data_IF_258970756343
#
_entry.id   IF_258970756343
#
_cell.length_a   1.000
_cell.length_b   1.000
_cell.length_c   1.000
_cell.angle_alpha   90.00
_cell.angle_beta   90.00
_cell.angle_gamma   90.00
#
_symmetry.space_group_name_H-M   'P 1'
#
loop_
_entity.id
_entity.type
_entity.pdbx_description
1 polymer ?
#
# COMPACT_ATOMS: atom_id res chain seq x y z
N UNK A 1 -17.64 -1.92 -15.01
CA UNK A 1 -18.00 -0.97 -15.13
C UNK A 1 -18.71 -0.44 -16.14
N UNK A 2 -20.25 -0.78 -16.47
CA UNK A 2 -20.82 0.17 -17.15
C UNK A 2 -20.81 1.75 -17.25
N UNK A 3 -20.34 2.66 -17.92
CA UNK A 3 -20.03 3.80 -17.42
C UNK A 3 -21.09 4.85 -16.96
N UNK A 4 -21.79 4.42 -16.18
CA UNK A 4 -23.23 5.19 -15.64
C UNK A 4 -23.16 5.87 -14.55
N UNK A 5 -22.53 5.69 -13.99
CA UNK A 5 -22.35 5.87 -11.96
C UNK A 5 -20.78 5.78 -11.62
N UNK A 6 -20.31 6.75 -10.86
CA UNK A 6 -19.28 7.17 -10.22
C UNK A 6 -19.16 6.75 -8.98
N UNK A 7 -18.80 5.85 -8.16
CA UNK A 7 -18.84 5.99 -6.70
C UNK A 7 -17.66 6.71 -5.84
N UNK A 8 -17.21 7.70 -5.16
CA UNK A 8 -16.57 8.46 -4.33
C UNK A 8 -16.17 7.60 -2.90
N UNK A 9 -14.83 6.80 -2.56
CA UNK A 9 -14.32 6.94 -1.63
C UNK A 9 -13.52 8.20 -0.94
N UNK A 10 -13.49 8.29 0.63
CA UNK A 10 -13.06 9.42 0.91
C UNK A 10 -12.01 8.21 2.00
N UNK A 11 -10.84 8.47 1.71
CA UNK A 11 -9.96 8.11 3.02
C UNK A 11 -8.80 8.93 3.63
N UNK A 12 -8.36 8.62 4.67
CA UNK A 12 -7.73 9.51 5.87
C UNK A 12 -6.34 9.18 4.67
N UNK A 13 -6.09 10.59 4.42
CA UNK A 13 -4.60 10.90 4.15
C UNK A 13 -3.55 11.09 5.19
N UNK A 14 -2.78 9.47 5.36
CA UNK A 14 -1.51 9.30 5.94
C UNK A 14 -0.39 10.31 5.47
N UNK A 15 0.51 11.00 6.50
CA UNK A 15 1.69 12.12 6.14
C UNK A 15 2.95 10.78 6.58
N UNK A 16 3.50 10.17 5.22
CA UNK A 16 4.44 9.59 5.77
C UNK A 16 4.91 9.22 4.45
N UNK A 17 6.41 8.62 4.02
CA UNK A 17 6.65 8.33 3.06
C UNK A 17 5.93 6.97 1.95
N UNK A 18 6.02 7.58 0.64
CA UNK A 18 5.31 6.09 -0.24
C UNK A 18 5.85 4.88 0.14
N UNK A 19 5.67 3.60 0.40
CA UNK A 19 5.80 2.34 0.47
C UNK A 19 4.87 1.27 -0.44
N UNK A 20 6.01 0.76 -0.53
CA UNK A 20 4.84 -0.42 -1.91
C UNK A 20 5.75 -1.81 -1.59
N UNK A 21 4.79 -2.88 -1.37
CA UNK A 21 5.15 -4.01 -0.74
C UNK A 21 4.80 -5.33 -1.86
N UNK A 22 5.40 -6.19 -2.21
CA UNK A 22 4.90 -7.13 -3.13
C UNK A 22 5.76 -8.52 -2.95
N UNK A 23 5.81 -9.49 -3.56
CA UNK A 23 5.73 -11.19 -3.28
C UNK A 23 6.58 -11.56 -5.07
N UNK A 24 7.71 -11.32 -4.96
CA UNK A 24 7.95 -12.08 -6.03
C UNK A 24 8.08 -13.44 -6.03
N UNK A 25 7.11 -14.38 -7.03
CA UNK A 25 7.46 -16.00 -7.08
C UNK A 25 8.77 -16.47 -7.14
N UNK A 26 9.06 -15.81 -8.76
CA UNK A 26 10.67 -16.09 -9.07
C UNK A 26 11.45 -16.13 -8.39
N UNK A 27 11.79 -15.05 -7.64
CA UNK A 27 12.85 -15.05 -5.77
C UNK A 27 12.76 -15.78 -4.82
N UNK A 28 11.42 -16.11 -4.86
CA UNK A 28 10.79 -16.32 -3.15
C UNK A 28 11.02 -15.53 -2.56
N UNK A 29 11.26 -14.01 -2.80
CA UNK A 29 11.41 -13.00 -1.86
C UNK A 29 10.30 -11.85 -1.85
N UNK A 30 10.39 -10.95 -0.63
CA UNK A 30 9.78 -9.95 -0.65
C UNK A 30 10.24 -8.85 -1.40
N UNK A 31 10.04 -8.29 -2.11
CA UNK A 31 9.68 -6.72 -3.14
C UNK A 31 9.74 -5.30 -2.07
N UNK A 32 10.24 -4.99 -1.41
CA UNK A 32 9.74 -3.31 -0.66
C UNK A 32 10.39 -2.28 -1.18
N UNK A 33 9.69 -1.62 -1.62
CA UNK A 33 9.57 -0.52 -2.53
C UNK A 33 9.51 1.14 -1.79
N UNK A 34 10.43 1.89 -1.67
CA UNK A 34 10.30 3.36 -1.00
C UNK A 34 9.74 4.34 -2.51
N UNK A 35 10.09 5.46 -2.76
CA UNK A 35 9.48 6.02 -3.99
C UNK A 35 10.39 6.06 -5.01
N UNK A 36 11.83 5.63 -4.53
CA UNK A 36 12.96 5.50 -5.54
C UNK A 36 13.99 4.45 -6.21
N UNK A 37 13.90 3.54 -4.41
CA UNK A 37 14.82 2.40 -4.47
C UNK A 37 13.44 1.18 -4.02
N UNK A 38 14.07 0.13 -4.82
CA UNK A 38 13.37 -1.41 -4.43
C UNK A 38 14.53 -2.01 -3.72
N UNK A 39 14.09 -2.74 -2.47
CA UNK A 39 14.99 -4.05 -1.53
C UNK A 39 14.24 -5.10 -2.37
N UNK A 40 15.17 -6.10 -2.41
CA UNK A 40 14.53 -7.34 -2.61
C UNK A 40 15.52 -8.59 -1.35
N UNK A 41 14.32 -8.88 -1.00
CA UNK A 41 15.02 -10.00 0.67
C UNK A 41 13.98 -10.65 1.07
N UNK A 42 14.19 -11.63 1.37
CA UNK A 42 14.21 -13.20 1.94
C UNK A 42 12.86 -12.87 3.76
N UNK A 43 14.41 -12.35 4.19
CA UNK A 43 14.23 -11.75 5.99
C UNK A 43 15.02 -10.79 6.79
N UNK A 44 14.84 -10.13 7.48
CA UNK A 44 15.59 -9.24 8.36
C UNK A 44 16.93 -9.56 7.72
N UNK A 45 17.71 -10.61 7.56
CA UNK A 45 18.95 -10.28 7.62
C UNK A 45 19.53 -9.87 5.97
N UNK A 46 18.90 -10.47 5.29
CA UNK A 46 19.27 -9.96 3.90
C UNK A 46 19.09 -8.46 4.22
N UNK A 47 17.91 -7.81 4.76
CA UNK A 47 18.14 -6.12 4.63
C UNK A 47 19.09 -5.28 5.14
N UNK A 48 19.30 -6.51 6.66
CA UNK A 48 20.52 -5.41 7.20
C UNK A 48 21.90 -5.94 6.51
N UNK A 49 22.44 -7.12 5.57
CA UNK A 49 23.84 -7.52 5.45
C UNK A 49 23.93 -6.78 4.20
N UNK A 50 22.83 -6.97 3.17
CA UNK A 50 22.97 -6.53 1.63
C UNK A 50 22.91 -4.75 1.17
N UNK A 51 22.40 -4.21 2.26
CA UNK A 51 22.03 -2.98 2.05
C UNK A 51 22.19 -2.46 2.96
N UNK A 52 23.58 -0.87 2.97
CA UNK A 52 23.95 -0.52 3.71
C UNK A 52 23.13 0.80 4.10
N UNK A 53 23.15 0.85 5.84
CA UNK A 53 22.04 2.44 5.85
C UNK A 53 22.31 3.53 5.86
N UNK A 54 24.02 4.16 5.41
CA UNK A 54 24.14 5.35 4.90
C UNK A 54 24.08 5.64 3.53
N UNK A 55 22.96 4.91 2.63
CA UNK A 55 23.02 5.05 1.40
C UNK A 55 21.83 5.58 0.66
N UNK A 56 21.84 5.13 -0.44
CA UNK A 56 20.25 5.35 -1.51
C UNK A 56 19.70 4.58 -0.78
N UNK A 57 19.61 3.67 0.01
CA UNK A 57 18.81 2.16 0.49
C UNK A 57 18.20 3.05 1.88
N UNK A 58 18.68 4.28 2.37
CA UNK A 58 18.12 4.12 3.39
C UNK A 58 16.82 4.33 4.20
N UNK A 59 15.82 4.80 3.32
CA UNK A 59 14.35 5.18 3.28
C UNK A 59 14.00 3.47 3.10
N UNK A 60 14.00 2.97 1.79
CA UNK A 60 13.76 1.25 1.56
C UNK A 60 14.11 0.61 2.75
N UNK A 61 15.34 0.84 3.24
CA UNK A 61 15.67 -0.27 4.05
C UNK A 61 14.86 0.40 5.96
N UNK A 62 14.53 1.08 5.62
CA UNK A 62 13.86 1.04 7.00
C UNK A 62 12.41 0.80 6.89
N UNK A 63 12.00 0.75 5.60
CA UNK A 63 10.43 0.38 5.30
C UNK A 63 10.84 -1.18 5.06
N UNK A 64 11.19 -1.33 5.06
CA UNK A 64 11.84 -3.27 4.51
C UNK A 64 11.81 -3.99 6.15
N UNK A 65 12.89 -3.29 6.80
CA UNK A 65 12.77 -4.00 8.37
C UNK A 65 10.98 -4.00 8.96
N UNK A 66 10.64 -2.35 9.18
CA UNK A 66 9.18 -2.16 9.31
C UNK A 66 8.44 -3.62 9.22
N UNK A 67 8.17 -3.85 7.32
CA UNK A 67 8.07 -4.84 7.09
C UNK A 67 8.32 -6.46 7.10
N UNK A 68 9.33 -6.19 7.73
CA UNK A 68 9.76 -7.99 8.25
C UNK A 68 9.71 -7.91 9.22
N UNK A 69 9.83 -6.92 10.16
CA UNK A 69 9.05 -6.93 11.47
C UNK A 69 7.81 -7.81 11.40
N UNK A 70 6.42 -6.81 10.76
CA UNK A 70 5.30 -7.02 10.87
C UNK A 70 5.26 -8.90 10.19
N UNK A 71 5.69 -9.50 9.12
CA UNK A 71 5.35 -10.49 8.29
C UNK A 71 6.51 -11.49 9.73
N UNK A 72 7.04 -11.22 10.35
CA UNK A 72 7.68 -12.18 11.53
C UNK A 72 6.76 -12.36 12.85
N UNK A 73 5.68 -11.37 12.95
CA UNK A 73 4.51 -11.47 13.98
C UNK A 73 3.75 -12.29 13.39
N UNK A 74 3.60 -12.47 12.00
CA UNK A 74 2.31 -13.35 11.69
C UNK A 74 2.38 -14.59 11.84
N UNK A 75 1.51 -15.34 12.08
CA UNK A 75 1.60 -17.28 11.83
C UNK A 75 1.45 -17.49 10.44
N UNK A 76 2.53 -18.69 10.34
CA UNK A 76 2.55 -18.91 8.57
C UNK A 76 1.59 -19.24 7.82
N UNK A 77 0.48 -19.99 7.85
CA UNK A 77 -0.78 -19.61 7.06
C UNK A 77 -1.47 -18.10 6.62
N UNK A 78 -1.06 -17.04 7.64
CA UNK A 78 -1.61 -16.01 7.08
C UNK A 78 -0.05 -15.26 6.18
N UNK A 79 0.88 -15.57 6.61
CA UNK A 79 2.18 -15.12 5.56
C UNK A 79 1.96 -15.89 3.73
N UNK A 80 1.46 -17.31 4.16
CA UNK A 80 1.17 -17.50 2.54
C UNK A 80 -0.07 -17.33 1.95
N UNK A 81 -1.40 -16.58 2.55
CA UNK A 81 -2.20 -15.88 2.20
C UNK A 81 -1.87 -15.11 1.56
N UNK A 82 -1.07 -14.24 2.48
CA UNK A 82 -0.64 -12.64 2.14
C UNK A 82 0.27 -12.81 0.66
N UNK A 83 1.62 -13.85 0.44
CA UNK A 83 2.25 -14.33 -0.40
C UNK A 83 1.36 -14.29 -1.33
N UNK A 84 0.48 -15.11 -1.50
CA UNK A 84 -0.55 -15.32 -2.72
C UNK A 84 -0.97 -14.35 -3.06
N UNK A 85 -1.67 -13.16 -2.17
CA UNK A 85 -2.10 -12.03 -3.29
C UNK A 85 -0.80 -11.18 -3.95
N UNK A 86 -0.25 -11.00 -2.46
CA UNK A 86 0.68 -10.22 -3.52
C UNK A 86 1.74 -11.03 -4.35
N UNK A 87 1.10 -12.43 -5.20
CA UNK A 87 2.26 -12.63 -5.74
C UNK A 87 1.31 -12.06 -7.35
N UNK A 88 0.27 -11.39 -6.81
CA UNK A 88 -0.82 -10.92 -8.38
C UNK A 88 -0.90 -9.78 -7.82
N UNK A 89 -0.50 -8.96 -6.83
CA UNK A 89 -0.85 -7.42 -6.52
C UNK A 89 0.47 -6.91 -5.99
N UNK A 90 0.34 -5.57 -5.91
CA UNK A 90 1.26 -4.45 -5.20
C UNK A 90 0.38 -3.69 -4.44
N UNK A 91 0.91 -4.19 -2.45
CA UNK A 91 0.09 -3.31 -2.28
C UNK A 91 0.86 -2.00 -1.56
N UNK A 92 0.16 -0.92 -1.03
CA UNK A 92 0.28 0.59 -1.67
C UNK A 92 -0.24 0.99 -0.09
N UNK A 93 1.21 1.76 0.68
CA UNK A 93 0.64 2.75 1.51
C UNK A 93 1.40 3.45 1.62
N UNK A 94 0.95 4.48 3.13
CA UNK A 94 2.23 5.06 3.29
C UNK A 94 2.86 4.97 4.98
N UNK A 95 4.47 5.20 4.77
CA UNK A 95 5.66 4.42 6.24
C UNK A 95 5.26 5.91 7.13
N UNK A 96 4.91 5.71 8.15
CA UNK A 96 4.29 6.73 9.16
C UNK A 96 5.45 6.06 10.39
N UNK A 97 5.31 7.44 11.21
CA UNK A 97 5.77 6.93 12.37
C UNK A 97 7.47 6.65 13.10
N UNK A 98 7.91 6.99 11.61
CA UNK A 98 9.73 6.68 12.28
C UNK A 98 10.12 7.93 12.85
N UNK A 99 10.47 8.10 13.53
CA UNK A 99 11.52 9.31 14.30
C UNK A 99 12.30 10.11 13.86
N UNK A 100 13.30 9.06 12.74
CA UNK A 100 14.21 9.95 11.97
C UNK A 100 13.85 10.77 10.86
N UNK A 101 12.42 10.40 10.67
CA UNK A 101 11.46 11.48 9.23
C UNK A 101 11.04 12.68 9.58
N UNK A 102 10.63 13.59 8.74
CA UNK A 102 10.42 14.55 9.58
C UNK A 102 8.61 14.80 8.69
N UNK A 103 8.14 14.23 9.21
CA UNK A 103 6.50 14.25 9.14
C UNK A 103 5.59 15.50 9.67
N UNK A 104 4.64 16.08 8.91
CA UNK A 104 3.99 17.04 9.95
C UNK A 104 2.93 16.24 11.16
N UNK A 105 2.57 15.00 10.87
CA UNK A 105 1.48 14.45 12.18
C UNK A 105 2.38 13.41 12.44
N UNK A 106 2.31 13.67 13.92
CA UNK A 106 2.86 12.81 14.91
C UNK A 106 1.97 11.39 15.30
N UNK A 107 3.08 10.42 14.45
CA UNK A 107 1.85 8.97 14.87
C UNK A 107 2.55 8.51 15.86
N UNK A 108 1.81 7.24 16.44
CA UNK A 108 2.03 6.78 18.02
C UNK A 108 2.82 5.71 17.57
N UNK A 109 3.46 4.96 16.55
CA UNK A 109 4.29 3.93 16.56
C UNK A 109 4.55 3.57 15.10
N UNK A 110 5.65 3.00 14.34
CA UNK A 110 6.08 2.58 13.12
C UNK A 110 5.37 2.11 12.63
N UNK A 111 5.02 2.38 11.27
CA UNK A 111 3.98 0.88 10.57
C UNK A 111 3.77 1.60 8.97
N UNK A 112 3.75 0.54 8.00
CA UNK A 112 2.78 0.96 7.07
C UNK A 112 1.22 0.72 6.82
N UNK A 113 0.69 2.21 6.63
CA UNK A 113 -0.45 2.34 6.61
C UNK A 113 -1.10 2.04 5.15
N UNK A 114 -1.75 1.33 4.46
CA UNK A 114 -2.24 0.27 3.17
C UNK A 114 -2.93 1.38 2.55
N UNK A 115 -2.89 1.55 1.62
CA UNK A 115 -4.46 2.71 1.15
C UNK A 115 -5.14 2.17 -0.78
N UNK A 116 -4.11 1.42 -1.17
CA UNK A 116 -4.15 1.14 -2.36
C UNK A 116 -4.10 -0.57 -2.81
N UNK A 117 -4.35 -1.07 -3.96
CA UNK A 117 -3.45 -1.89 -4.47
C UNK A 117 -3.69 -2.09 -6.06
N UNK A 118 -2.49 -2.45 -6.71
CA UNK A 118 -1.98 -2.50 -7.87
C UNK A 118 -2.21 -3.74 -8.45
N UNK A 119 -2.47 -4.25 -9.78
CA UNK A 119 -2.12 -5.65 -10.40
C UNK A 119 -0.95 -5.56 -10.66
N UNK A 120 -0.21 -6.45 -10.86
CA UNK A 120 0.79 -6.69 -11.38
C UNK A 120 0.89 -7.00 -12.81
N UNK A 121 -0.31 -7.99 -13.36
CA UNK A 121 -0.16 -8.43 -14.57
C UNK A 121 -0.69 -7.37 -15.94
N UNK A 122 0.92 -6.84 -16.89
CA UNK A 122 0.14 -6.27 -17.68
C UNK A 122 -0.49 -7.33 -19.01
N UNK A 123 -1.08 -7.16 -19.54
CA UNK A 123 -1.47 -7.83 -21.20
C UNK A 123 -1.39 -6.84 -21.91
N UNK A 124 -1.00 -7.63 -23.49
CA UNK A 124 -0.96 -6.78 -24.39
C UNK A 124 -2.22 -5.75 -24.60
N UNK A 125 -3.55 -6.25 -24.13
CA UNK A 125 -4.75 -5.52 -24.20
C UNK A 125 -5.24 -4.53 -23.32
N UNK A 126 -3.70 -4.35 -22.28
CA UNK A 126 -4.03 -3.24 -20.87
C UNK A 126 -2.69 -2.60 -21.02
N UNK A 127 -1.72 -2.56 -21.74
CA UNK A 127 -0.51 -2.14 -21.76
C UNK A 127 -0.87 -0.49 -22.02
N UNK A 128 -1.88 -0.09 -22.52
CA UNK A 128 -1.95 1.74 -22.41
C UNK A 128 -2.90 2.12 -21.36
N UNK A 129 -3.25 1.27 -20.36
CA UNK A 129 -3.85 1.37 -19.15
C UNK A 129 -2.74 1.91 -18.06
N UNK A 130 -2.72 3.06 -18.16
CA UNK A 130 -1.07 3.44 -17.43
C UNK A 130 -1.33 3.44 -15.52
N UNK A 131 -1.80 2.19 -14.80
CA UNK A 131 -1.80 2.12 -13.60
C UNK A 131 -3.58 1.37 -13.48
N UNK A 132 -3.68 0.46 -13.08
CA UNK A 132 -5.21 0.05 -12.29
C UNK A 132 -4.68 -0.03 -10.69
N UNK A 133 -5.37 0.67 -10.42
CA UNK A 133 -5.46 0.47 -9.12
C UNK A 133 -6.74 -0.18 -9.01
N UNK A 134 -6.28 -1.28 -8.13
CA UNK A 134 -7.99 -2.34 -8.08
C UNK A 134 -9.37 -1.46 -7.53
N UNK A 135 -10.46 -1.53 -8.16
CA UNK A 135 -11.64 -1.13 -7.49
C UNK A 135 -11.86 -1.24 -6.70
N UNK A 136 -11.69 -2.85 -6.13
CA UNK A 136 -11.99 -3.33 -4.86
C UNK A 136 -10.55 -3.07 -3.69
N UNK A 137 -9.76 -2.34 -4.19
CA UNK A 137 -8.61 -2.36 -3.38
C UNK A 137 -8.66 -2.58 -1.90
N UNK A 138 -9.80 -1.88 -1.01
CA UNK A 138 -9.65 -2.23 0.10
C UNK A 138 -10.54 -3.18 0.84
N UNK A 139 -10.94 -4.09 0.00
CA UNK A 139 -11.77 -5.80 0.02
C UNK A 139 -10.32 -6.23 0.54
N UNK A 140 -9.55 -6.31 -0.77
CA UNK A 140 -8.61 -7.08 -0.93
C UNK A 140 -7.92 -6.83 0.72
N UNK A 141 -7.33 -5.69 0.94
CA UNK A 141 -6.51 -5.07 1.99
C UNK A 141 -7.08 -5.63 3.29
N UNK A 142 -8.75 -5.63 3.51
CA UNK A 142 -9.01 -5.87 4.57
C UNK A 142 -8.93 -7.77 4.90
N UNK A 143 -9.01 -8.52 3.59
CA UNK A 143 -8.80 -10.17 4.15
C UNK A 143 -7.75 -10.25 4.89
N UNK A 144 -6.69 -8.82 5.00
CA UNK A 144 -5.69 -9.05 5.85
C UNK A 144 -5.35 -8.29 6.91
N UNK A 145 -6.52 -8.16 6.98
CA UNK A 145 -6.82 -7.69 9.16
C UNK A 145 -7.08 -8.29 9.79
N UNK A 146 -6.50 -8.12 11.01
CA UNK A 146 -6.17 -6.96 11.41
C UNK A 146 -3.97 -7.03 11.44
N UNK A 147 -3.68 -7.59 10.85
CA UNK A 147 -2.53 -8.05 11.09
C UNK A 147 -1.98 -6.98 9.84
N UNK A 148 -1.92 -6.53 8.87
CA UNK A 148 -2.09 -5.34 8.37
C UNK A 148 -2.80 -3.89 8.69
N UNK A 149 -2.16 -2.79 8.66
CA UNK A 149 -2.49 -1.39 8.92
C UNK A 149 -3.34 -0.80 7.75
N UNK A 150 -4.68 -0.78 7.31
CA UNK A 150 -5.49 -0.70 6.54
C UNK A 150 -5.70 1.03 6.33
N UNK A 151 -5.66 2.02 5.72
CA UNK A 151 -6.19 3.42 6.35
C UNK A 151 -7.63 3.38 6.22
N UNK A 152 -8.49 3.51 7.14
CA UNK A 152 -9.90 3.80 7.18
C UNK A 152 -10.94 4.92 6.09
N UNK A 153 -11.54 4.26 5.19
CA UNK A 153 -12.20 4.64 4.38
C UNK A 153 -13.77 4.80 4.58
N UNK A 154 -14.43 5.77 3.80
CA UNK A 154 -16.19 5.70 4.04
C UNK A 154 -16.58 5.71 2.41
N UNK A 155 -17.70 4.99 2.02
CA UNK A 155 -18.12 6.22 0.74
C UNK A 155 -18.94 7.06 1.17
N UNK A 156 -18.57 8.09 0.53
CA UNK A 156 -19.01 9.19 0.26
C UNK A 156 -20.24 9.40 -0.58
N UNK A 157 -20.72 8.23 -1.37
CA UNK A 157 -21.84 8.42 -2.15
C UNK A 157 -21.54 7.81 -4.00
N UNK A 158 -22.55 7.30 -4.52
CA UNK A 158 -22.48 7.58 -5.58
C UNK A 158 -23.29 8.01 -6.23
N UNK A 159 -22.42 8.20 -8.26
CA UNK A 159 -23.14 9.79 -8.33
C UNK A 159 -23.32 9.53 -9.80
N UNK A 160 -24.56 9.48 -10.29
CA UNK A 160 -25.11 9.25 -11.86
C UNK A 160 -24.75 10.35 -12.52
N UNK A 161 -24.65 11.52 -11.87
CA UNK A 161 -24.15 13.03 -13.07
C UNK A 161 -22.74 13.61 -12.84
N UNK A 162 -21.73 14.19 -13.72
CA UNK A 162 -20.94 15.41 -13.21
C UNK A 162 -20.87 16.25 -12.31
N UNK A 163 -22.66 16.39 -12.43
CA UNK A 163 -23.21 17.78 -11.30
C UNK A 163 -23.02 17.79 -10.45
N UNK A 164 -24.04 16.64 -9.90
CA UNK A 164 -24.42 15.83 -8.73
C UNK A 164 -22.90 15.45 -7.73
N UNK A 165 -22.15 15.06 -8.59
CA UNK A 165 -20.37 14.63 -8.08
C UNK A 165 -19.96 16.28 -7.12
N UNK A 166 -20.03 16.98 -8.38
CA UNK A 166 -19.27 18.54 -7.60
C UNK A 166 -20.13 19.28 -6.92
N UNK A 167 -21.03 19.09 -6.67
CA UNK A 167 -22.01 19.44 -5.74
C UNK A 167 -21.60 18.96 -4.17
N UNK A 168 -22.12 17.51 -4.42
CA UNK A 168 -21.64 16.92 -3.06
C UNK A 168 -19.94 16.71 -2.32
N UNK A 169 -19.34 17.05 -3.06
CA UNK A 169 -17.63 17.31 -2.92
C UNK A 169 -17.50 18.75 -2.49
N UNK A 170 -18.19 19.59 -3.13
CA UNK A 170 -17.89 21.05 -2.33
C UNK A 170 -18.70 20.90 -1.16
N UNK A 171 -19.81 20.19 -0.41
CA UNK A 171 -20.05 19.67 0.73
C UNK A 171 -19.56 19.14 1.52
N UNK A 172 -18.56 17.95 1.22
CA UNK A 172 -18.17 17.62 1.58
C UNK A 172 -16.97 17.85 2.74
N UNK A 173 -16.53 19.18 2.77
CA UNK A 173 -15.91 19.70 4.22
C UNK A 173 -16.43 20.33 5.01
N UNK A 174 -18.00 20.43 4.98
CA UNK A 174 -19.09 20.60 5.87
C UNK A 174 -19.07 19.48 7.15
N UNK A 175 -18.30 18.42 6.59
CA UNK A 175 -18.70 17.29 8.02
C UNK A 175 -17.43 16.37 8.33
#
# INVERSE_FOLDING_TARGET
MEGNQVEVIRSLKTNGDGAQVTWSTELSSWVITSQNVSIVARNEKDVKTLYPEQTRYFLARKIALCWMKKVKSMGQARVDALTEDLSQYVFIGDFIGNKDLINLIKYGRETINFHSVMKKARSASTARQSLFSEANSFAILQKHAPALDVVANRVCGVYSSYSELCASLADIHKQ
#
